data_IF_749107309268
#
_entry.id   IF_749107309268
#
_cell.length_a   1.000
_cell.length_b   1.000
_cell.length_c   1.000
_cell.angle_alpha   90.00
_cell.angle_beta   90.00
_cell.angle_gamma   90.00
#
_symmetry.space_group_name_H-M   'P 1'
#
loop_
_entity.id
_entity.type
_entity.pdbx_description
1 polymer ?
#
# COMPACT_ATOMS: atom_id res chain seq x y z
N UNK A 1 19.41 30.84 8.30
CA UNK A 1 18.65 30.90 9.49
C UNK A 1 18.66 31.74 10.27
N UNK A 2 17.47 32.82 10.29
CA UNK A 2 17.18 33.45 11.45
C UNK A 2 15.96 34.69 10.79
N UNK A 3 14.89 34.16 10.81
CA UNK A 3 13.75 35.04 10.72
C UNK A 3 12.17 34.52 10.47
N UNK A 4 12.57 33.39 10.70
CA UNK A 4 11.10 32.44 10.88
C UNK A 4 10.88 32.39 12.64
N UNK A 5 12.08 31.91 13.53
CA UNK A 5 12.03 31.86 14.84
C UNK A 5 11.55 33.19 15.75
N UNK A 6 12.24 34.09 15.41
CA UNK A 6 11.82 35.65 15.69
C UNK A 6 10.67 36.28 15.41
N UNK A 7 9.45 35.49 14.42
CA UNK A 7 8.23 36.37 14.32
C UNK A 7 7.43 35.34 14.81
N UNK A 8 7.68 34.41 15.19
CA UNK A 8 6.66 33.27 16.08
C UNK A 8 6.61 33.35 17.27
N UNK A 9 7.49 33.30 17.76
CA UNK A 9 8.20 33.41 18.80
C UNK A 9 8.33 32.17 19.68
N UNK A 10 9.21 31.83 20.77
CA UNK A 10 9.88 30.13 21.26
C UNK A 10 8.56 29.14 21.22
N UNK A 11 7.15 29.25 21.24
CA UNK A 11 6.15 28.34 21.62
C UNK A 11 5.98 27.36 20.06
N UNK A 12 5.92 28.36 19.15
CA UNK A 12 5.89 27.81 18.10
C UNK A 12 7.19 26.28 17.48
N UNK A 13 8.01 26.65 18.26
CA UNK A 13 9.40 25.67 17.70
C UNK A 13 8.84 24.82 19.18
N UNK A 14 8.20 24.87 20.17
CA UNK A 14 7.41 23.37 21.21
C UNK A 14 6.32 22.61 19.96
N UNK A 15 5.69 23.34 19.43
CA UNK A 15 4.52 23.15 18.61
C UNK A 15 4.72 22.24 17.29
N UNK A 16 5.66 23.16 16.77
CA UNK A 16 6.30 21.82 15.51
C UNK A 16 7.32 20.85 15.72
N UNK A 17 7.73 21.03 17.29
CA UNK A 17 8.04 18.87 17.67
C UNK A 17 7.39 18.51 17.76
N UNK A 18 6.14 19.00 18.44
CA UNK A 18 5.10 17.92 19.19
C UNK A 18 4.64 17.52 17.04
N UNK A 19 4.19 18.32 16.41
CA UNK A 19 3.23 17.81 15.54
C UNK A 19 4.31 17.30 14.63
N UNK A 20 6.04 17.33 14.28
CA UNK A 20 6.61 16.49 13.63
C UNK A 20 6.94 15.07 14.34
N UNK A 21 6.52 15.13 15.64
CA UNK A 21 6.63 13.65 16.44
C UNK A 21 5.60 12.86 16.13
N UNK A 22 4.16 13.47 16.36
CA UNK A 22 3.05 13.35 16.24
C UNK A 22 3.31 12.08 14.28
N UNK A 23 3.55 13.45 13.29
CA UNK A 23 3.57 13.02 12.20
C UNK A 23 4.60 11.53 11.73
N UNK A 24 5.82 11.73 12.68
CA UNK A 24 7.21 10.88 12.70
C UNK A 24 6.23 9.40 13.24
N UNK A 25 5.88 9.29 14.26
CA UNK A 25 5.11 8.58 14.64
C UNK A 25 4.21 7.42 14.22
N UNK A 26 2.98 8.63 13.46
CA UNK A 26 2.53 7.59 13.00
C UNK A 26 2.30 6.91 11.06
N UNK A 27 3.36 8.23 10.87
CA UNK A 27 4.24 7.07 9.83
C UNK A 27 4.74 5.86 10.14
N UNK A 28 5.89 5.52 11.32
CA UNK A 28 5.81 4.49 11.35
C UNK A 28 4.70 3.66 12.08
N UNK A 29 3.98 4.08 12.34
CA UNK A 29 3.25 2.92 12.48
C UNK A 29 2.53 2.73 11.35
N UNK A 30 2.03 3.39 10.55
CA UNK A 30 1.59 3.24 8.81
C UNK A 30 2.55 2.21 8.49
N UNK A 31 3.68 2.26 8.19
CA UNK A 31 4.74 1.57 7.63
C UNK A 31 5.05 -0.11 8.13
N UNK A 32 4.58 -0.41 10.06
CA UNK A 32 4.64 -0.95 10.32
C UNK A 32 3.33 -1.88 10.26
N UNK A 33 2.11 -1.33 10.08
CA UNK A 33 0.95 -2.20 9.27
C UNK A 33 1.05 -2.90 8.35
N UNK A 34 1.29 -1.87 7.23
CA UNK A 34 1.71 -2.36 6.33
C UNK A 34 2.73 -3.68 5.66
N UNK A 35 3.87 -3.72 6.88
CA UNK A 35 5.04 -4.70 6.66
C UNK A 35 4.14 -5.93 7.28
N UNK A 36 3.47 -6.04 8.64
CA UNK A 36 2.55 -6.68 9.12
C UNK A 36 1.79 -7.55 8.83
N UNK A 37 0.95 -6.99 7.64
CA UNK A 37 0.11 -7.41 6.24
C UNK A 37 0.95 -8.42 5.31
N UNK A 38 2.12 -7.63 4.80
CA UNK A 38 2.93 -8.48 3.85
C UNK A 38 3.66 -9.57 5.09
N UNK A 39 3.86 -8.75 5.83
CA UNK A 39 4.23 -10.53 6.85
C UNK A 39 3.81 -11.87 7.06
N UNK A 40 1.87 -11.30 7.21
CA UNK A 40 0.67 -12.16 7.09
C UNK A 40 0.79 -13.28 6.29
N UNK A 41 0.86 -12.69 4.77
CA UNK A 41 1.34 -13.07 3.59
C UNK A 41 1.86 -13.97 3.27
N UNK A 42 3.30 -13.80 3.54
CA UNK A 42 4.32 -14.46 3.67
C UNK A 42 4.68 -15.80 4.26
N UNK A 43 4.41 -15.66 5.71
CA UNK A 43 4.24 -16.56 6.71
C UNK A 43 3.57 -16.47 8.27
N UNK A 44 2.22 -17.58 8.40
CA UNK A 44 2.12 -17.13 9.56
C UNK A 44 2.15 -17.87 10.57
N UNK A 45 3.57 -17.77 11.02
CA UNK A 45 4.68 -17.91 12.22
C UNK A 45 5.08 -16.87 13.01
N UNK A 46 3.90 -16.71 14.10
CA UNK A 46 4.37 -15.97 15.71
C UNK A 46 5.42 -15.58 15.75
N UNK A 47 6.87 -16.16 15.30
CA UNK A 47 8.07 -16.04 15.81
C UNK A 47 8.70 -14.58 14.71
N UNK A 48 8.38 -14.53 13.62
CA UNK A 48 9.00 -13.91 12.57
C UNK A 48 8.34 -12.45 12.82
N UNK A 49 6.50 -12.73 12.88
CA UNK A 49 6.15 -11.46 13.57
C UNK A 49 6.40 -10.07 14.80
N UNK A 50 6.88 -11.59 15.68
CA UNK A 50 7.69 -11.01 16.84
C UNK A 50 9.45 -10.09 16.37
N UNK A 51 9.73 -10.86 15.68
CA UNK A 51 10.67 -10.14 15.73
C UNK A 51 10.88 -9.06 14.34
N UNK A 52 9.77 -9.12 13.46
CA UNK A 52 9.35 -7.82 11.85
C UNK A 52 9.73 -6.91 13.73
N UNK A 53 8.32 -6.92 14.44
CA UNK A 53 8.29 -5.91 15.47
C UNK A 53 9.73 -5.26 16.00
N UNK A 54 10.36 -6.22 16.72
CA UNK A 54 11.64 -6.11 17.09
C UNK A 54 12.60 -5.37 16.52
N UNK A 55 12.63 -5.59 15.06
CA UNK A 55 13.43 -4.97 13.91
C UNK A 55 13.16 -3.35 13.80
N UNK A 56 11.89 -3.44 13.96
CA UNK A 56 11.02 -2.10 13.56
C UNK A 56 11.53 -1.35 14.55
N UNK A 57 11.12 -1.64 15.94
CA UNK A 57 11.50 -0.96 17.08
C UNK A 57 13.26 -0.62 17.13
N UNK A 58 14.05 -1.27 16.68
CA UNK A 58 15.56 -0.87 16.69
C UNK A 58 15.88 -0.18 15.22
N UNK A 59 15.34 -0.15 14.54
CA UNK A 59 15.27 0.74 13.11
C UNK A 59 15.37 2.04 13.69
N UNK A 60 13.74 2.28 14.75
CA UNK A 60 13.52 3.92 14.97
C UNK A 60 14.43 3.96 15.68
N UNK A 61 14.70 3.38 16.74
CA UNK A 61 16.20 3.86 17.94
C UNK A 61 17.10 4.09 16.79
N UNK A 62 17.95 3.16 15.87
CA UNK A 62 18.89 3.71 15.26
C UNK A 62 18.43 4.90 14.50
N UNK A 63 17.87 5.26 13.61
CA UNK A 63 17.27 6.50 13.32
C UNK A 63 17.61 7.24 13.93
N UNK A 64 17.04 7.51 15.13
CA UNK A 64 17.91 8.65 16.15
C UNK A 64 18.72 8.97 16.78
N UNK A 65 20.00 7.94 16.49
CA UNK A 65 21.10 8.09 16.15
C UNK A 65 22.36 8.46 15.24
N UNK A 66 22.07 7.63 13.97
CA UNK A 66 22.55 8.26 12.82
C UNK A 66 22.01 9.49 12.48
N UNK A 67 23.36 9.59 11.90
CA UNK A 67 23.62 11.40 10.69
C UNK A 67 22.33 11.59 9.60
N UNK A 68 21.43 12.87 9.87
CA UNK A 68 20.48 13.00 9.32
C UNK A 68 20.82 12.39 7.42
N UNK A 69 22.12 13.00 6.84
CA UNK A 69 22.62 12.65 5.64
C UNK A 69 23.02 11.29 5.22
N UNK A 70 23.03 10.68 5.99
CA UNK A 70 22.92 8.97 5.90
C UNK A 70 22.10 8.64 6.03
N UNK A 71 20.64 9.00 6.78
CA UNK A 71 19.83 8.76 7.03
C UNK A 71 18.88 8.82 5.34
N UNK A 72 19.06 10.14 4.77
CA UNK A 72 18.79 10.26 3.18
C UNK A 72 19.37 9.26 2.07
N UNK A 73 20.56 9.51 2.75
CA UNK A 73 21.10 8.20 1.49
C UNK A 73 20.13 6.95 1.61
N UNK A 74 20.58 6.31 2.49
CA UNK A 74 19.71 5.09 3.06
C UNK A 74 18.14 4.80 2.36
N UNK A 75 17.40 5.95 2.69
CA UNK A 75 16.22 5.87 2.48
C UNK A 75 16.23 6.25 0.80
N UNK A 76 16.93 7.20 0.55
CA UNK A 76 17.01 6.88 -1.05
C UNK A 76 17.66 5.94 -1.60
N UNK A 77 18.56 5.18 -1.20
CA UNK A 77 19.11 3.71 -2.06
C UNK A 77 17.82 2.59 -1.42
N UNK A 78 17.02 2.81 -0.71
CA UNK A 78 15.90 1.85 -0.51
C UNK A 78 14.75 2.11 -1.54
N UNK A 79 14.72 3.52 -1.44
CA UNK A 79 13.51 3.97 -2.21
C UNK A 79 13.29 3.46 -3.81
N UNK A 80 15.09 3.16 -4.13
CA UNK A 80 15.52 2.80 -5.58
C UNK A 80 14.83 1.20 -5.75
N UNK A 81 15.75 0.51 -4.68
CA UNK A 81 15.14 -1.10 -4.73
C UNK A 81 13.76 -1.31 -5.02
N UNK A 82 12.87 -1.03 -3.94
CA UNK A 82 11.36 -1.17 -3.70
C UNK A 82 10.85 -0.66 -5.45
N UNK A 83 11.39 0.71 -5.70
CA UNK A 83 10.58 0.93 -6.84
C UNK A 83 10.65 0.09 -7.89
N UNK A 84 12.43 0.04 -8.46
CA UNK A 84 12.40 -1.35 -9.39
C UNK A 84 11.65 -2.34 -9.25
N UNK A 85 11.65 -3.16 -8.31
CA UNK A 85 11.25 -4.27 -7.67
C UNK A 85 9.56 -4.51 -8.16
N UNK A 86 8.70 -2.88 -7.81
CA UNK A 86 7.44 -2.34 -8.17
C UNK A 86 7.30 -2.36 -9.55
N UNK A 87 8.62 -1.34 -10.21
CA UNK A 87 8.03 -1.87 -11.63
C UNK A 87 8.10 -2.87 -12.30
N UNK A 88 8.89 -4.04 -11.73
CA UNK A 88 9.36 -5.05 -12.77
C UNK A 88 7.73 -6.08 -12.70
N UNK A 89 7.30 -6.02 -11.25
CA UNK A 89 6.13 -6.40 -10.48
C UNK A 89 4.62 -6.19 -11.59
N UNK A 90 4.90 -4.45 -12.08
CA UNK A 90 4.17 -4.07 -12.62
C UNK A 90 4.04 -4.22 -14.14
N UNK A 91 5.59 -4.20 -14.46
CA UNK A 91 5.84 -4.92 -15.99
C UNK A 91 5.23 -6.62 -16.44
N UNK A 92 5.46 -7.00 -15.53
CA UNK A 92 5.11 -8.47 -15.47
C UNK A 92 3.16 -8.80 -15.30
N UNK A 93 2.86 -7.90 -14.52
CA UNK A 93 1.03 -7.77 -14.27
C UNK A 93 0.83 -7.37 -15.56
N UNK A 94 1.65 -6.26 -16.02
CA UNK A 94 0.59 -5.44 -17.41
C UNK A 94 0.00 -6.51 -18.35
N UNK A 95 -0.05 -7.49 -18.81
CA UNK A 95 -0.54 -8.20 -19.94
C UNK A 95 -2.32 -8.76 -19.01
N UNK A 96 -2.05 -9.20 -17.93
CA UNK A 96 -3.70 -9.69 -16.86
C UNK A 96 -3.89 -8.44 -16.83
N UNK A 97 -3.61 -7.27 -16.55
CA UNK A 97 -4.41 -6.01 -15.97
C UNK A 97 -5.02 -5.53 -17.39
N UNK A 98 -4.25 -5.38 -18.86
CA UNK A 98 -4.98 -5.30 -19.80
C UNK A 98 -5.94 -5.95 -20.27
N UNK A 99 -5.96 -6.80 -20.14
CA UNK A 99 -7.00 -8.32 -20.10
C UNK A 99 -8.22 -8.00 -19.16
N UNK A 100 -8.15 -7.97 -18.22
CA UNK A 100 -8.86 -7.24 -16.92
C UNK A 100 -9.82 -5.99 -17.40
N UNK A 101 -8.91 -5.19 -17.97
CA UNK A 101 -9.41 -3.48 -18.65
C UNK A 101 -10.34 -3.82 -19.86
N UNK A 102 -9.42 -4.60 -20.97
CA UNK A 102 -10.47 -5.29 -21.81
C UNK A 102 -12.04 -5.64 -21.90
N UNK A 103 -11.90 -6.63 -21.05
CA UNK A 103 -13.50 -7.25 -20.37
C UNK A 103 -14.06 -6.43 -19.50
N UNK A 104 -13.45 -5.17 -18.58
CA UNK A 104 -14.54 -4.35 -18.25
C UNK A 104 -14.92 -3.55 -19.32
N UNK A 105 -13.83 -2.78 -20.28
CA UNK A 105 -14.68 -2.07 -21.29
C UNK A 105 -15.81 -2.29 -22.34
N UNK A 106 -15.56 -3.62 -22.70
CA UNK A 106 -16.39 -4.99 -23.47
C UNK A 106 -17.74 -4.55 -22.82
N UNK A 107 -17.88 -5.05 -21.34
CA UNK A 107 -19.22 -4.74 -20.63
C UNK A 107 -19.72 -3.46 -20.91
N UNK A 108 -18.97 -2.58 -20.40
CA UNK A 108 -19.33 -1.02 -19.93
C UNK A 108 -19.82 -0.60 -21.63
N UNK A 109 -19.09 -1.07 -22.78
CA UNK A 109 -19.55 -0.19 -23.99
C UNK A 109 -20.92 -1.09 -24.37
N UNK A 110 -21.47 -1.90 -23.84
CA UNK A 110 -22.59 -2.49 -24.13
C UNK A 110 -24.06 -1.90 -23.07
N UNK A 111 -23.55 -1.02 -22.60
CA UNK A 111 -23.80 -0.34 -21.31
C UNK A 111 -24.57 -1.34 -20.24
N UNK A 112 -23.79 -2.01 -20.00
CA UNK A 112 -23.86 -3.13 -18.70
C UNK A 112 -23.03 -2.23 -17.59
N UNK A 113 -23.51 -3.01 -16.49
CA UNK A 113 -22.72 -2.35 -15.40
C UNK A 113 -21.71 -3.57 -15.55
N UNK A 114 -20.39 -3.22 -15.55
CA UNK A 114 -19.10 -4.12 -15.62
C UNK A 114 -19.35 -5.38 -13.89
N UNK A 115 -19.16 -6.43 -14.21
CA UNK A 115 -19.44 -7.82 -13.36
C UNK A 115 -17.92 -8.67 -13.70
N UNK A 116 -16.74 -8.87 -12.76
CA UNK A 116 -16.14 -9.59 -13.60
C UNK A 116 -16.33 -10.75 -12.52
N UNK A 117 -16.40 -12.17 -13.19
CA UNK A 117 -16.44 -13.37 -12.67
C UNK A 117 -14.84 -13.89 -12.96
N UNK A 118 -14.29 -14.77 -11.70
CA UNK A 118 -12.91 -15.59 -12.03
C UNK A 118 -13.33 -16.74 -13.13
N UNK A 119 -14.19 -17.26 -13.04
CA UNK A 119 -14.52 -18.14 -14.51
C UNK A 119 -14.25 -17.36 -15.95
N UNK A 120 -14.54 -16.12 -15.90
CA UNK A 120 -14.52 -15.61 -17.34
C UNK A 120 -13.26 -15.15 -18.12
N UNK A 121 -12.30 -15.52 -17.19
CA UNK A 121 -10.70 -14.93 -17.73
C UNK A 121 -10.05 -16.07 -16.92
N UNK A 122 -9.97 -17.91 -16.85
CA UNK A 122 -9.46 -18.92 -16.76
C UNK A 122 -8.09 -19.30 -16.21
N UNK A 123 -7.42 -18.14 -17.32
CA UNK A 123 -6.02 -18.18 -17.24
C UNK A 123 -5.54 -17.26 -16.32
N UNK A 124 -6.37 -16.98 -15.37
CA UNK A 124 -5.89 -16.08 -14.18
C UNK A 124 -5.79 -17.06 -13.22
N UNK A 125 -4.79 -17.35 -12.65
CA UNK A 125 -4.92 -18.47 -11.45
C UNK A 125 -4.55 -17.17 -10.00
N UNK A 126 -5.18 -18.27 -9.24
CA UNK A 126 -5.21 -18.26 -8.02
C UNK A 126 -6.08 -17.18 -7.30
N UNK A 127 -6.75 -17.22 -7.96
CA UNK A 127 -8.10 -15.86 -8.09
C UNK A 127 -9.11 -16.45 -6.83
N UNK A 128 -9.06 -16.04 -5.86
CA UNK A 128 -10.13 -16.98 -4.92
C UNK A 128 -11.03 -15.93 -4.27
N UNK A 129 -11.31 -14.76 -5.18
CA UNK A 129 -12.54 -13.99 -4.45
C UNK A 129 -12.73 -13.43 -5.83
N UNK A 130 -14.58 -13.02 -6.15
CA UNK A 130 -15.46 -13.19 -7.26
C UNK A 130 -15.36 -14.31 -7.82
N UNK A 131 -16.06 -15.04 -7.06
CA UNK A 131 -16.96 -16.34 -8.04
C UNK A 131 -18.33 -16.00 -7.38
N UNK A 132 -19.23 -17.08 -8.55
CA UNK A 132 -20.42 -16.63 -8.70
C UNK A 132 -21.14 -16.35 -6.94
N UNK A 133 -21.20 -16.83 -6.00
CA UNK A 133 -21.34 -16.47 -4.47
C UNK A 133 -20.95 -15.25 -3.93
N UNK A 134 -19.55 -14.66 -4.42
CA UNK A 134 -19.68 -13.37 -4.24
C UNK A 134 -20.28 -11.94 -4.87
N UNK A 135 -20.71 -12.59 -6.21
CA UNK A 135 -20.87 -11.50 -6.59
C UNK A 135 -22.90 -11.96 -7.32
N UNK A 136 -23.79 -12.89 -6.86
CA UNK A 136 -24.38 -12.93 -6.97
C UNK A 136 -25.89 -11.75 -6.91
N UNK A 137 -25.57 -11.25 -5.91
CA UNK A 137 -26.42 -9.60 -6.16
C UNK A 137 -26.17 -8.72 -6.42
N UNK A 138 -25.13 -8.59 -6.99
CA UNK A 138 -25.13 -7.45 -8.58
C UNK A 138 -25.12 -8.11 -9.48
N UNK A 139 -25.00 -9.07 -9.73
CA UNK A 139 -25.75 -10.24 -10.85
C UNK A 139 -27.23 -10.37 -11.01
N UNK A 140 -27.88 -10.15 -9.56
CA UNK A 140 -29.42 -10.00 -9.22
C UNK A 140 -29.78 -8.76 -9.40
N UNK A 141 -29.26 -7.43 -8.86
CA UNK A 141 -29.40 -6.41 -9.46
C UNK A 141 -29.33 -5.79 -11.06
N UNK A 142 -28.12 -5.99 -11.64
CA UNK A 142 -28.61 -6.34 -12.75
C UNK A 142 -29.43 -6.46 -13.89
N UNK A 143 -29.71 -7.86 -13.78
CA UNK A 143 -31.00 -8.22 -14.33
C UNK A 143 -32.47 -7.91 -13.86
N UNK A 144 -32.39 -6.76 -12.76
CA UNK A 144 -33.65 -6.25 -12.09
C UNK A 144 -33.77 -4.82 -12.46
N UNK A 145 -32.89 -4.37 -13.07
CA UNK A 145 -31.99 -2.77 -13.49
C UNK A 145 -33.30 -2.24 -15.00
N UNK A 146 -33.98 -1.74 -15.22
CA UNK A 146 -34.79 -1.11 -16.13
C UNK A 146 -33.90 -0.79 -16.90
N UNK A 147 -33.67 -1.24 -18.64
CA UNK A 147 -32.55 -0.94 -19.78
C UNK A 147 -32.98 0.60 -20.05
#
# INVERSE_FOLDING_TARGET
QGSLADNLGSWAAVLLAVIMFLLAFTSVLGNFSYGEANMHFLTSQRGWHIAFGAAVVALVFLGSVIAVDLAWTIAGVSMVFIALINLVVIAILTPTALKLLRHYNAQRAQGLDPIFLASDLPEIKNVEVWVDEDVCDYQRQRETSPS
#
